data_IF_838225716574
#
_entry.id   IF_838225716574
#
_cell.length_a   1.000
_cell.length_b   1.000
_cell.length_c   1.000
_cell.angle_alpha   90.00
_cell.angle_beta   90.00
_cell.angle_gamma   90.00
#
_symmetry.space_group_name_H-M   'P 1'
#
loop_
_entity.id
_entity.type
_entity.pdbx_description
1 polymer ?
#
# COMPACT_ATOMS: atom_id res chain seq x y z
N UNK A 1 24.87 -15.87 1.64
CA UNK A 1 24.27 -17.44 1.11
C UNK A 1 22.76 -16.84 0.73
N UNK A 2 21.67 -16.20 1.71
CA UNK A 2 20.68 -15.61 1.88
C UNK A 2 20.66 -14.54 0.34
N UNK A 3 21.54 -13.47 0.69
CA UNK A 3 21.77 -12.36 -0.12
C UNK A 3 22.48 -12.52 -1.68
N UNK A 4 23.02 -13.22 -1.63
CA UNK A 4 23.68 -13.97 -2.96
C UNK A 4 22.15 -14.64 -4.01
N UNK A 5 21.42 -15.48 -3.09
CA UNK A 5 20.38 -16.01 -4.08
C UNK A 5 19.28 -14.74 -4.25
N UNK A 6 19.14 -13.55 -3.14
CA UNK A 6 18.18 -12.70 -2.97
C UNK A 6 18.51 -11.70 -4.96
N UNK A 7 19.75 -11.60 -4.93
CA UNK A 7 20.41 -10.56 -5.97
C UNK A 7 20.42 -11.25 -7.12
N UNK A 8 20.29 -12.82 -7.13
CA UNK A 8 19.93 -13.74 -8.28
C UNK A 8 18.98 -14.01 -8.58
N UNK A 9 17.95 -13.94 -7.96
CA UNK A 9 16.50 -13.64 -7.74
C UNK A 9 15.40 -12.21 -8.29
N UNK A 10 16.30 -11.43 -8.16
CA UNK A 10 16.24 -10.13 -8.26
C UNK A 10 15.22 -9.62 -7.24
N UNK A 11 14.99 -10.70 -6.05
CA UNK A 11 14.04 -10.15 -4.69
C UNK A 11 14.66 -9.35 -3.81
N UNK A 12 16.31 -8.69 -4.14
CA UNK A 12 17.01 -7.91 -3.57
C UNK A 12 16.24 -6.11 -3.83
N UNK A 13 15.41 -6.31 -4.82
CA UNK A 13 14.59 -5.25 -5.44
C UNK A 13 13.26 -5.27 -4.67
N UNK A 14 13.00 -5.96 -4.05
CA UNK A 14 11.56 -6.56 -3.88
C UNK A 14 12.16 -5.83 -2.09
N UNK A 15 11.64 -4.76 -1.55
CA UNK A 15 12.03 -4.19 0.11
C UNK A 15 10.25 -4.17 0.66
N UNK A 16 10.78 -4.48 1.66
CA UNK A 16 9.48 -4.41 2.94
C UNK A 16 8.59 -2.77 2.09
N UNK A 17 9.62 -1.88 2.02
CA UNK A 17 8.66 -0.54 1.55
C UNK A 17 7.98 -0.91 0.34
N UNK A 18 8.55 -1.46 -0.41
CA UNK A 18 7.43 -1.80 -1.58
C UNK A 18 6.52 -2.40 -1.53
N UNK A 19 6.78 -3.48 -0.34
CA UNK A 19 5.33 -4.45 -0.16
C UNK A 19 4.40 -3.65 0.46
N UNK A 20 4.81 -2.66 1.57
CA UNK A 20 4.05 -2.07 2.54
C UNK A 20 3.24 -1.06 1.76
N UNK A 21 3.89 -0.15 0.62
CA UNK A 21 3.60 0.62 -0.21
C UNK A 21 2.27 0.24 -1.40
N UNK A 22 2.37 -1.24 -1.91
CA UNK A 22 1.47 -1.96 -2.35
C UNK A 22 0.12 -2.39 -1.72
N UNK A 23 0.46 -2.72 -0.45
CA UNK A 23 -0.75 -2.75 0.20
C UNK A 23 -1.43 -2.08 0.92
N UNK A 24 -0.69 -0.73 0.82
CA UNK A 24 -1.34 0.62 1.53
C UNK A 24 -2.46 1.20 0.27
N UNK A 25 -1.64 1.10 -0.59
CA UNK A 25 -2.68 1.75 -2.27
C UNK A 25 -3.62 0.87 -2.42
N UNK A 26 -3.54 -0.65 -2.44
CA UNK A 26 -4.62 -1.33 -2.18
C UNK A 26 -5.41 -1.62 -1.42
N UNK A 27 -5.49 -0.97 0.02
CA UNK A 27 -6.14 -1.19 0.87
C UNK A 27 -7.55 0.33 0.89
N UNK A 28 -6.34 1.42 0.41
CA UNK A 28 -7.29 2.93 -0.35
C UNK A 28 -7.92 2.31 -1.80
N UNK A 29 -7.76 1.53 -2.13
CA UNK A 29 -8.33 1.07 -3.49
C UNK A 29 -9.42 0.31 -3.44
N UNK A 30 -10.02 -0.70 -1.93
CA UNK A 30 -10.05 -1.52 -2.26
C UNK A 30 -11.69 -0.32 -1.01
N UNK A 31 -11.08 0.60 -0.11
CA UNK A 31 -12.05 1.53 0.34
C UNK A 31 -13.02 1.84 -0.54
N UNK A 32 -12.26 2.17 -1.53
CA UNK A 32 -12.83 3.30 -2.64
C UNK A 32 -14.19 2.44 -2.83
N UNK A 33 -13.70 1.24 -3.48
CA UNK A 33 -14.48 -0.02 -4.08
C UNK A 33 -15.57 -0.48 -3.74
N UNK A 34 -15.81 -0.37 -2.38
CA UNK A 34 -16.40 -0.64 -1.41
C UNK A 34 -17.20 -0.04 -0.93
N UNK A 35 -16.87 1.59 -0.92
CA UNK A 35 -17.78 2.43 -0.76
C UNK A 35 -18.75 2.72 -1.95
N UNK A 36 -18.51 2.57 -3.04
CA UNK A 36 -18.84 2.59 -4.19
C UNK A 36 -19.94 1.24 -4.35
N UNK A 37 -19.78 -0.21 -4.00
CA UNK A 37 -19.91 -1.31 -4.16
C UNK A 37 -21.76 -1.38 -3.14
N UNK A 38 -21.52 -0.43 -1.54
CA UNK A 38 -22.34 -0.46 -0.87
C UNK A 38 -23.55 0.42 -1.43
N UNK A 39 -23.47 1.33 -2.44
CA UNK A 39 -24.43 2.28 -2.80
C UNK A 39 -25.57 1.48 -4.13
N UNK A 40 -24.62 0.62 -4.57
CA UNK A 40 -25.21 -0.26 -5.59
C UNK A 40 -25.87 -1.59 -5.02
N UNK A 41 -25.84 -1.72 -3.68
CA UNK A 41 -26.27 -2.91 -2.89
C UNK A 41 -27.92 -3.60 -3.28
N UNK A 42 -28.60 -4.34 -3.86
CA UNK A 42 -29.28 -4.74 -3.97
C UNK A 42 -30.20 -5.39 -2.78
N UNK A 43 -29.39 -5.63 -1.67
CA UNK A 43 -30.40 -6.34 -0.30
C UNK A 43 -29.71 -6.05 0.56
N UNK A 44 -30.48 -5.63 1.59
CA UNK A 44 -29.82 -5.24 3.07
C UNK A 44 -28.60 -6.20 3.63
N UNK A 45 -28.67 -7.25 3.16
CA UNK A 45 -27.73 -8.37 3.71
C UNK A 45 -26.32 -8.74 3.05
N UNK A 46 -26.54 -7.32 2.04
CA UNK A 46 -25.33 -7.44 0.73
C UNK A 46 -24.80 -6.19 1.07
N UNK A 47 -25.70 -5.45 1.76
CA UNK A 47 -25.35 -4.13 2.11
C UNK A 47 -24.30 -4.11 3.72
N UNK A 48 -24.99 -4.52 4.28
CA UNK A 48 -24.29 -4.79 5.65
C UNK A 48 -22.95 -5.72 5.43
N UNK A 49 -22.63 -6.70 4.66
CA UNK A 49 -21.58 -7.64 4.16
C UNK A 49 -20.28 -6.62 3.77
N UNK A 50 -21.04 -5.68 2.91
CA UNK A 50 -19.70 -4.55 2.39
C UNK A 50 -19.42 -3.74 3.23
N UNK A 51 -20.47 -3.72 4.04
CA UNK A 51 -20.02 -2.16 5.29
C UNK A 51 -18.93 -2.58 5.75
N UNK A 52 -19.31 -4.01 6.27
CA UNK A 52 -17.97 -5.14 7.59
C UNK A 52 -16.97 -5.03 6.68
N UNK A 53 -16.99 -5.14 5.04
CA UNK A 53 -15.17 -5.18 4.43
C UNK A 53 -14.60 -3.90 4.28
N UNK A 54 -15.71 -3.07 4.69
CA UNK A 54 -15.12 -1.13 4.63
C UNK A 54 -14.58 -0.85 5.76
N UNK A 55 -15.19 -1.12 6.55
CA UNK A 55 -14.48 -0.95 8.33
C UNK A 55 -13.24 -1.62 8.58
N UNK A 56 -13.12 -3.24 8.18
CA UNK A 56 -11.93 -4.04 7.85
C UNK A 56 -11.01 -3.52 7.36
N UNK A 57 -11.18 -2.86 6.24
CA UNK A 57 -10.10 -2.22 5.20
C UNK A 57 -10.01 -0.71 5.79
N UNK A 58 -10.65 0.22 5.73
CA UNK A 58 -10.51 1.39 7.04
C UNK A 58 -9.14 1.56 7.86
N UNK A 59 -9.29 -0.15 8.78
CA UNK A 59 -8.41 -0.30 10.08
C UNK A 59 -7.09 -1.00 9.43
N UNK A 60 -7.56 -1.78 8.28
CA UNK A 60 -6.10 -2.16 7.73
C UNK A 60 -5.21 -0.98 7.28
N UNK A 61 -6.19 0.34 6.57
CA UNK A 61 -5.17 1.36 6.48
C UNK A 61 -4.76 1.96 7.59
N UNK A 62 -4.83 1.82 8.71
CA UNK A 62 -4.74 2.54 9.53
C UNK A 62 -3.53 2.47 10.03
N UNK A 63 -3.67 0.83 10.19
CA UNK A 63 -2.36 -0.04 10.76
C UNK A 63 -1.35 0.08 10.08
N UNK A 64 -1.68 -0.23 9.01
CA UNK A 64 -0.32 0.21 7.48
C UNK A 64 0.17 1.54 7.31
N UNK A 65 -0.79 2.61 7.39
CA UNK A 65 -0.47 4.00 7.30
C UNK A 65 0.56 4.33 8.56
N UNK A 66 0.23 3.96 9.55
CA UNK A 66 0.51 4.32 10.95
C UNK A 66 2.18 3.61 10.71
N UNK A 67 2.31 1.97 10.17
CA UNK A 67 3.46 1.29 10.24
C UNK A 67 4.76 2.44 9.36
N UNK A 68 4.01 2.51 8.19
CA UNK A 68 5.05 2.95 7.30
C UNK A 68 5.21 4.49 8.04
N UNK A 69 4.46 5.30 8.22
CA UNK A 69 4.79 6.62 9.03
C UNK A 69 6.16 6.19 9.81
N UNK A 70 5.58 5.60 10.82
CA UNK A 70 6.85 5.01 12.00
C UNK A 70 8.18 4.91 11.05
N UNK A 71 8.09 4.20 9.60
CA UNK A 71 9.83 3.46 9.27
C UNK A 71 9.91 4.61 8.33
N UNK A 72 9.04 6.01 8.44
CA UNK A 72 9.85 7.24 7.34
C UNK A 72 9.48 6.31 5.77
N UNK A 73 8.33 5.90 5.81
CA UNK A 73 7.98 5.00 4.31
C UNK A 73 7.12 6.12 4.08
N UNK A 74 6.01 6.47 4.46
CA UNK A 74 5.16 7.39 4.16
C UNK A 74 5.09 8.80 5.38
N UNK A 75 4.39 9.65 4.66
CA UNK A 75 4.66 11.45 5.02
C UNK A 75 2.71 11.77 4.71
N UNK A 76 1.71 11.43 4.95
CA UNK A 76 0.61 11.47 4.85
C UNK A 76 0.01 12.92 5.43
N UNK A 77 0.74 13.71 6.02
CA UNK A 77 0.23 14.75 6.62
C UNK A 77 1.71 16.05 5.84
N UNK A 78 2.44 15.41 4.87
CA UNK A 78 3.19 16.69 4.73
C UNK A 78 3.72 16.16 3.40
N UNK A 79 2.73 16.63 2.50
CA UNK A 79 3.29 16.87 0.94
C UNK A 79 4.16 16.69 0.59
N UNK A 80 4.99 17.71 0.84
CA UNK A 80 6.38 18.08 0.69
C UNK A 80 7.17 17.11 0.95
N UNK A 81 7.44 16.35 1.91
CA UNK A 81 8.87 15.78 1.75
C UNK A 81 7.89 14.18 1.79
N UNK A 82 6.42 14.18 1.49
CA UNK A 82 6.24 12.69 0.51
C UNK A 82 6.63 13.07 -1.11
N UNK A 83 6.50 14.38 -1.33
CA UNK A 83 7.06 14.41 -2.66
C UNK A 83 8.44 14.34 -3.06
N UNK A 84 9.11 14.46 -1.95
CA UNK A 84 11.10 14.45 -1.56
C UNK A 84 11.19 12.51 -1.93
N UNK A 85 10.10 12.33 -1.17
CA UNK A 85 10.28 10.65 -0.80
C UNK A 85 10.23 9.95 -1.89
N UNK A 86 9.12 10.27 -2.57
CA UNK A 86 8.55 9.75 -3.98
C UNK A 86 10.06 10.04 -4.75
N UNK A 87 10.58 11.41 -5.07
CA UNK A 87 11.53 11.39 -5.88
C UNK A 87 12.28 10.74 -5.82
N UNK A 88 13.26 10.43 -4.49
CA UNK A 88 14.30 9.67 -4.20
C UNK A 88 14.04 8.00 -4.42
N UNK A 89 12.64 7.78 -4.34
CA UNK A 89 12.17 6.27 -4.95
C UNK A 89 12.11 5.98 -6.22
N UNK A 90 11.72 6.80 -7.20
CA UNK A 90 12.14 6.88 -8.48
C UNK A 90 13.36 7.08 -9.27
N UNK A 91 14.10 7.84 -8.26
CA UNK A 91 16.12 7.68 -8.82
C UNK A 91 16.47 6.77 -8.41
N UNK A 92 15.83 5.54 -7.44
CA UNK A 92 16.14 4.37 -6.94
C UNK A 92 16.00 3.49 -7.41
N UNK A 93 14.66 3.04 -8.59
CA UNK A 93 14.15 2.78 -9.19
C UNK A 93 14.87 2.53 -10.58
N UNK A 94 15.03 3.57 -11.12
CA UNK A 94 15.78 3.49 -12.48
C UNK A 94 17.28 2.91 -12.33
N UNK A 95 17.63 2.85 -11.04
CA UNK A 95 19.41 1.80 -10.84
C UNK A 95 18.73 0.49 -10.72
N UNK A 96 17.76 0.21 -10.83
CA UNK A 96 17.59 -1.02 -10.05
C UNK A 96 18.21 -2.08 -11.74
N UNK A 97 18.05 -3.32 -11.85
CA UNK A 97 18.34 -3.80 -13.34
C UNK A 97 17.09 -4.36 -13.81
N UNK A 98 17.10 -3.86 -14.85
CA UNK A 98 15.72 -4.10 -15.61
C UNK A 98 15.91 -5.58 -16.01
N UNK A 99 14.55 -6.50 -15.60
CA UNK A 99 14.80 -7.73 -16.23
C UNK A 99 14.36 -8.07 -17.63
#
# INVERSE_FOLDING_TARGET
MIQFIEKLTGMDALTDQMVAMDLLNSAKSGARNLAMAITEAGTPEIKEMLTRHLEATLDLHEEISTYMMKKGWYYAWNTEEQTNLNLQNMETALKLPTL
#
